data_IF_604083565943
#
_entry.id   IF_604083565943
#
_cell.length_a   1.000
_cell.length_b   1.000
_cell.length_c   1.000
_cell.angle_alpha   90.00
_cell.angle_beta   90.00
_cell.angle_gamma   90.00
#
_symmetry.space_group_name_H-M   'P 1'
#
loop_
_entity.id
_entity.type
_entity.pdbx_description
1 polymer ?
#
# COMPACT_ATOMS: atom_id res chain seq x y z
N UNK A 1 -5.55 -0.79 -2.40
CA UNK A 1 -7.11 -0.21 -2.34
C UNK A 1 -7.28 -0.15 -3.72
N UNK A 2 -8.51 -0.53 -4.48
CA UNK A 2 -8.86 -0.39 -6.14
C UNK A 2 -10.38 -0.02 -6.32
N UNK A 3 -10.39 0.90 -6.88
CA UNK A 3 -11.44 1.48 -7.54
C UNK A 3 -11.75 1.56 -9.11
N UNK A 4 -12.82 1.55 -10.13
CA UNK A 4 -12.89 2.28 -10.81
C UNK A 4 -11.85 2.00 -11.67
N UNK A 5 -10.87 1.35 -11.96
CA UNK A 5 -9.32 1.00 -12.43
C UNK A 5 -8.65 1.83 -12.00
N UNK A 6 -8.51 2.39 -10.84
CA UNK A 6 -7.51 3.07 -10.44
C UNK A 6 -7.40 2.29 -8.55
N UNK A 7 -5.62 2.79 -8.34
CA UNK A 7 -5.50 2.25 -7.47
C UNK A 7 -4.96 3.83 -6.35
N UNK A 8 -5.16 3.10 -5.44
CA UNK A 8 -4.93 4.36 -4.31
C UNK A 8 -3.59 4.06 -3.74
N UNK A 9 -2.46 5.33 -3.87
CA UNK A 9 -1.40 5.28 -3.68
C UNK A 9 -0.77 6.21 -2.35
N UNK A 10 -0.10 6.26 -1.50
CA UNK A 10 0.59 6.85 -0.85
C UNK A 10 1.51 7.16 -0.57
N UNK A 11 2.35 9.03 0.14
CA UNK A 11 3.62 9.66 -1.10
C UNK A 11 4.14 9.43 0.63
N UNK A 12 5.25 8.90 0.74
CA UNK A 12 6.07 8.76 2.09
C UNK A 12 6.59 10.09 2.35
N UNK A 13 6.62 10.30 3.78
CA UNK A 13 7.12 11.33 4.19
C UNK A 13 8.29 11.40 3.78
N UNK A 14 9.25 12.57 4.05
CA UNK A 14 10.55 12.52 3.51
C UNK A 14 11.27 12.28 5.03
N UNK A 15 10.48 12.44 6.37
CA UNK A 15 11.37 12.01 7.51
C UNK A 15 11.55 10.60 7.67
N UNK A 16 10.96 9.95 6.93
CA UNK A 16 10.52 8.00 6.90
C UNK A 16 12.25 7.83 6.85
N UNK A 17 12.38 6.54 7.63
CA UNK A 17 13.33 6.17 7.60
C UNK A 17 13.86 4.98 6.84
N UNK A 18 12.57 4.26 6.26
CA UNK A 18 12.82 3.52 4.99
C UNK A 18 11.90 4.32 3.54
N UNK A 19 12.53 4.29 2.75
CA UNK A 19 11.85 5.00 1.67
C UNK A 19 11.35 5.84 1.26
N UNK A 20 12.09 7.33 2.34
CA UNK A 20 11.23 8.58 2.05
C UNK A 20 11.15 9.52 0.87
N UNK A 21 10.15 10.10 0.87
CA UNK A 21 9.72 10.75 -0.24
C UNK A 21 9.40 10.04 -1.66
N UNK A 22 9.01 8.94 -1.57
CA UNK A 22 8.52 8.06 -2.72
C UNK A 22 6.92 7.56 -2.44
N UNK A 23 6.49 6.97 -4.07
CA UNK A 23 5.15 6.11 -3.16
C UNK A 23 4.95 5.19 -3.13
N UNK A 24 4.12 4.82 -2.11
CA UNK A 24 4.05 3.12 -1.70
C UNK A 24 2.38 2.98 -1.35
N UNK A 25 2.19 1.40 -1.65
CA UNK A 25 0.62 0.90 -1.04
C UNK A 25 0.21 1.63 0.51
N UNK A 26 -0.61 1.27 0.21
CA UNK A 26 -1.42 1.67 1.88
C UNK A 26 -1.17 -0.14 2.87
N UNK A 27 -0.32 0.25 3.69
CA UNK A 27 0.30 -0.48 4.93
C UNK A 27 1.13 -0.43 5.37
N UNK A 28 1.62 -1.52 6.40
CA UNK A 28 2.63 -1.34 7.51
C UNK A 28 3.26 -2.97 7.99
N UNK A 29 3.72 -2.66 8.69
CA UNK A 29 4.46 -4.21 9.58
C UNK A 29 3.86 -4.79 10.34
N UNK A 30 3.91 -6.34 10.30
CA UNK A 30 3.08 -6.97 11.19
C UNK A 30 3.96 -6.85 12.93
N UNK A 31 2.84 -6.52 13.70
CA UNK A 31 3.07 -6.19 15.04
C UNK A 31 2.78 -7.97 15.93
N UNK A 32 3.38 -8.05 16.94
CA UNK A 32 3.54 -9.33 17.69
C UNK A 32 1.55 -9.34 17.79
N UNK A 33 1.64 -10.59 18.01
CA UNK A 33 0.66 -11.15 17.94
C UNK A 33 -0.99 -10.71 17.27
N UNK A 34 -0.61 -10.27 15.69
CA UNK A 34 -1.42 -9.92 15.16
C UNK A 34 -1.47 -11.19 13.37
N UNK A 35 -2.32 -11.62 13.46
CA UNK A 35 -2.42 -11.99 12.00
C UNK A 35 -1.80 -10.54 10.67
N UNK A 36 -1.47 -11.77 9.53
CA UNK A 36 -1.09 -10.81 7.81
C UNK A 36 -2.75 -9.85 8.07
N UNK A 37 -3.97 -10.42 8.18
CA UNK A 37 -5.08 -9.28 8.01
C UNK A 37 -5.49 -8.45 8.90
N UNK A 38 -5.30 -8.67 10.27
CA UNK A 38 -5.18 -7.75 11.31
C UNK A 38 -4.27 -6.46 10.83
N UNK A 39 -3.36 -6.86 10.63
CA UNK A 39 -2.34 -6.22 10.06
C UNK A 39 -2.63 -5.25 8.90
N UNK A 40 -3.38 -5.60 7.95
CA UNK A 40 -3.91 -5.00 6.81
C UNK A 40 -5.32 -3.99 7.66
N UNK A 41 -6.23 -4.37 8.41
CA UNK A 41 -7.05 -3.92 8.68
C UNK A 41 -6.89 -2.47 9.80
N UNK A 42 -5.65 -2.60 10.61
CA UNK A 42 -5.08 -2.03 11.02
C UNK A 42 -4.88 -0.73 10.38
N UNK A 43 -3.74 -0.94 9.79
CA UNK A 43 -2.88 -0.53 9.37
C UNK A 43 -3.66 0.75 8.06
N UNK A 44 -4.72 0.31 7.76
CA UNK A 44 -5.57 1.03 6.51
C UNK A 44 -6.51 1.91 7.37
N UNK A 45 -7.00 1.53 8.27
CA UNK A 45 -7.34 2.56 9.37
C UNK A 45 -6.76 3.36 9.74
N UNK A 46 -5.75 3.41 10.32
CA UNK A 46 -4.77 4.08 10.71
C UNK A 46 -3.91 5.56 9.95
N UNK A 47 -4.12 4.91 8.21
CA UNK A 47 -3.17 5.53 7.27
C UNK A 47 -4.56 6.23 6.47
N UNK A 48 -5.56 5.79 6.87
CA UNK A 48 -6.94 6.55 5.61
C UNK A 48 -8.21 6.22 5.53
N UNK A 49 -7.75 5.68 6.94
CA UNK A 49 -9.34 6.02 8.38
C UNK A 49 -10.70 5.37 7.69
N UNK A 50 -10.38 4.40 6.88
CA UNK A 50 -11.22 3.51 6.41
C UNK A 50 -11.05 1.97 7.03
N UNK A 51 -12.21 0.78 6.88
CA UNK A 51 -11.83 -0.26 7.45
C UNK A 51 -12.13 -1.16 5.89
N UNK A 52 -11.10 -2.13 5.54
CA UNK A 52 -11.12 -2.87 4.36
C UNK A 52 -12.52 -3.76 5.06
N UNK A 53 -13.08 -3.95 3.73
CA UNK A 53 -14.16 -4.88 4.09
C UNK A 53 -14.40 -6.57 3.16
N UNK A 54 -13.47 -6.14 2.10
CA UNK A 54 -13.44 -7.22 1.04
C UNK A 54 -11.92 -7.19 0.32
N UNK A 55 -11.28 -7.77 1.14
CA UNK A 55 -9.74 -8.14 -0.02
C UNK A 55 -9.54 -9.74 -0.15
N UNK A 56 -8.13 -9.81 -0.55
CA UNK A 56 -7.83 -10.59 -1.06
C UNK A 56 -6.39 -10.77 -1.09
N UNK A 57 -5.65 -11.99 -0.76
CA UNK A 57 -4.26 -12.04 -0.91
C UNK A 57 -3.72 -11.82 -2.41
N UNK A 58 -2.72 -10.74 -2.83
CA UNK A 58 -1.99 -10.77 -4.27
C UNK A 58 -0.55 -11.28 -4.21
N UNK A 59 0.14 -11.28 -3.27
CA UNK A 59 1.50 -12.08 -3.38
C UNK A 59 2.23 -11.58 -2.06
N UNK A 60 3.69 -11.55 -2.48
CA UNK A 60 4.66 -11.40 -1.46
C UNK A 60 5.27 -10.84 -2.06
N UNK A 61 6.54 -9.45 -1.11
CA UNK A 61 7.69 -9.69 -2.12
C UNK A 61 8.43 -9.44 -0.79
N UNK A 62 9.56 -9.97 -1.02
CA UNK A 62 10.62 -9.49 0.06
C UNK A 62 11.51 -8.75 -0.07
N UNK A 63 12.35 -8.32 1.01
CA UNK A 63 12.72 -6.62 1.28
C UNK A 63 14.04 -6.61 0.29
N UNK A 64 14.28 -5.95 -0.82
CA UNK A 64 15.49 -5.85 -1.96
C UNK A 64 17.04 -5.83 -1.35
N UNK A 65 16.44 -4.53 0.06
CA UNK A 65 18.03 -4.27 0.47
C UNK A 65 17.77 -4.58 1.93
N UNK A 66 18.14 -5.83 2.21
CA UNK A 66 17.90 -6.31 3.48
C UNK A 66 19.25 -5.97 4.81
N UNK A 67 20.38 -5.39 4.11
CA UNK A 67 21.49 -4.70 4.90
C UNK A 67 21.00 -3.53 5.01
N UNK A 68 20.45 -2.42 4.43
CA UNK A 68 19.85 -1.03 4.61
C UNK A 68 18.53 -1.35 5.78
N UNK A 69 17.25 -1.91 5.53
CA UNK A 69 16.42 -1.47 5.56
C UNK A 69 15.72 -3.07 6.97
N UNK A 70 16.65 -3.64 7.22
CA UNK A 70 16.29 -5.54 7.63
C UNK A 70 15.09 -6.27 6.98
N UNK A 71 15.90 -7.28 6.99
CA UNK A 71 15.08 -8.60 6.23
C UNK A 71 13.06 -8.22 6.58
N UNK A 72 12.46 -8.09 5.60
CA UNK A 72 10.79 -8.27 5.91
C UNK A 72 10.57 -8.86 4.44
N UNK A 73 9.08 -9.51 4.69
CA UNK A 73 8.25 -10.32 4.03
C UNK A 73 7.33 -9.19 3.81
N UNK A 74 6.90 -8.53 2.39
CA UNK A 74 5.63 -7.31 2.47
C UNK A 74 4.66 -8.57 1.33
N UNK A 75 3.57 -8.55 2.49
CA UNK A 75 2.54 -9.47 2.00
C UNK A 75 0.96 -8.37 1.26
N UNK A 76 1.14 -8.38 -0.16
CA UNK A 76 0.41 -7.60 -0.67
C UNK A 76 -1.16 -8.05 -0.62
N UNK A 77 -1.93 -7.32 -0.61
CA UNK A 77 -3.24 -7.17 -0.76
C UNK A 77 -4.21 -6.81 -2.07
N UNK A 78 -5.40 -6.99 -2.30
CA UNK A 78 -6.45 -6.16 -3.38
C UNK A 78 -7.38 -5.91 -2.26
N UNK A 79 -7.72 -4.65 -2.44
CA UNK A 79 -8.63 -4.26 -1.18
C UNK A 79 -9.78 -3.43 -2.29
N UNK A 80 -11.03 -4.30 -2.17
CA UNK A 80 -12.34 -3.97 -3.04
C UNK A 80 -12.98 -3.30 -2.28
N UNK A 81 -13.29 -3.32 -1.55
CA UNK A 81 -14.72 -2.38 -0.67
C UNK A 81 -14.44 -2.20 0.64
N UNK A 82 -14.47 -1.23 1.30
CA UNK A 82 -14.32 -0.72 2.56
C UNK A 82 -15.42 -0.09 3.20
N UNK A 83 -15.15 0.27 4.54
CA UNK A 83 -16.39 1.15 5.17
C UNK A 83 -15.91 2.22 5.58
N UNK A 84 -16.10 3.15 6.09
CA UNK A 84 -16.12 4.95 6.23
C UNK A 84 -15.86 6.00 5.61
N UNK A 85 -16.41 5.89 4.66
CA UNK A 85 -16.41 6.75 3.51
C UNK A 85 -15.40 6.81 2.93
N UNK A 86 -14.75 8.02 2.02
CA UNK A 86 -13.58 8.29 1.27
C UNK A 86 -12.27 8.29 1.70
N UNK A 87 -11.64 6.95 1.73
CA UNK A 87 -10.25 7.19 1.96
C UNK A 87 -9.34 8.74 2.41
N UNK A 88 -8.76 9.05 3.02
CA UNK A 88 -8.12 10.69 3.68
C UNK A 88 -7.01 10.24 4.51
N UNK A 89 -5.91 11.22 3.81
CA UNK A 89 -4.89 11.52 4.81
C UNK A 89 -4.45 11.24 6.35
N UNK A 90 -4.81 9.99 7.47
CA UNK A 90 -5.34 10.11 8.75
C UNK A 90 -4.02 10.15 9.42
N UNK A 91 -3.05 9.88 8.67
CA UNK A 91 -1.69 10.09 9.69
C UNK A 91 -0.56 10.94 8.79
N UNK A 92 0.24 11.21 9.60
CA UNK A 92 1.87 11.43 9.35
C UNK A 92 2.65 11.42 8.47
N UNK A 93 2.30 9.67 9.12
CA UNK A 93 3.53 8.99 7.80
C UNK A 93 3.85 9.67 6.20
N UNK A 94 2.32 9.99 5.31
CA UNK A 94 2.51 10.05 4.37
C UNK A 94 2.03 11.73 4.31
N UNK A 95 2.61 12.09 2.88
CA UNK A 95 2.63 13.73 3.09
C UNK A 95 1.12 14.03 2.08
N UNK A 96 0.95 12.96 1.53
CA UNK A 96 -0.22 12.71 0.57
C UNK A 96 -0.76 11.32 -0.13
N UNK A 97 -2.03 11.46 -0.76
CA UNK A 97 -2.49 10.17 -1.06
C UNK A 97 -3.31 10.81 -2.79
N UNK A 98 -3.40 9.63 -3.32
CA UNK A 98 -4.06 9.94 -4.31
C UNK A 98 -4.36 8.47 -5.63
N UNK A 99 -5.40 8.50 -6.15
CA UNK A 99 -5.62 7.51 -6.64
C UNK A 99 -5.29 7.99 -8.35
N UNK A 100 -4.70 6.46 -9.11
CA UNK A 100 -3.53 6.82 -9.70
C UNK A 100 -4.13 5.54 -11.33
N UNK A 101 -4.34 5.84 -12.52
CA UNK A 101 -4.47 4.87 -13.39
C UNK A 101 -2.86 3.71 -13.40
N UNK A 102 -3.28 3.05 -14.15
CA UNK A 102 -2.30 2.45 -14.52
C UNK A 102 -0.66 2.92 -14.94
N UNK A 103 -0.96 3.31 -16.05
CA UNK A 103 -0.10 4.34 -16.82
C UNK A 103 0.46 5.38 -16.17
N UNK A 104 -0.14 5.70 -15.51
CA UNK A 104 0.43 6.61 -13.86
C UNK A 104 0.88 6.72 -12.66
N UNK A 105 0.33 5.16 -12.55
CA UNK A 105 0.99 4.50 -11.42
C UNK A 105 2.31 4.02 -11.58
N UNK A 106 2.15 3.02 -12.37
CA UNK A 106 4.08 2.70 -13.47
C UNK A 106 5.24 4.07 -13.39
N UNK A 107 4.49 5.00 -13.64
CA UNK A 107 5.64 5.91 -13.51
C UNK A 107 6.33 6.82 -12.68
N UNK A 108 5.19 6.57 -11.47
CA UNK A 108 5.70 7.01 -10.03
C UNK A 108 6.77 6.21 -9.65
N UNK A 109 7.82 7.26 -8.59
CA UNK A 109 9.20 6.73 -8.05
C UNK A 109 8.68 5.72 -6.85
N UNK A 110 8.34 4.94 -6.90
CA UNK A 110 8.03 3.67 -6.44
C UNK A 110 8.90 3.36 -5.25
N UNK A 111 8.34 2.86 -4.15
CA UNK A 111 8.99 2.34 -3.34
C UNK A 111 9.52 0.97 -3.72
N UNK A 112 8.66 -0.17 -3.97
CA UNK A 112 9.25 -1.04 -4.42
C UNK A 112 8.80 -1.34 -5.83
N UNK A 113 10.29 -1.49 -6.45
CA UNK A 113 9.64 -1.07 -8.67
C UNK A 113 8.68 -2.57 -8.71
N UNK A 114 9.01 -3.70 -8.26
CA UNK A 114 8.06 -4.74 -7.67
C UNK A 114 6.48 -4.57 -8.20
N UNK A 115 6.58 -3.38 -7.73
CA UNK A 115 4.69 -3.27 -7.55
C UNK A 115 4.56 -2.90 -8.85
N UNK A 116 5.09 -2.47 -9.53
CA UNK A 116 4.48 -2.16 -11.29
C UNK A 116 4.10 -3.72 -12.03
N UNK A 117 4.40 -4.90 -11.52
CA UNK A 117 3.51 -6.03 -12.26
C UNK A 117 2.54 -6.47 -11.38
N UNK A 118 2.96 -6.30 -9.86
CA UNK A 118 1.58 -6.14 -9.51
C UNK A 118 0.15 -5.51 -10.10
N UNK A 119 0.55 -4.17 -10.06
CA UNK A 119 -0.87 -2.82 -10.90
C UNK A 119 -1.01 -3.75 -11.88
N UNK A 120 -0.29 -4.32 -13.22
CA UNK A 120 -0.62 -4.93 -14.15
C UNK A 120 -1.32 -5.99 -14.07
N UNK A 121 -1.07 -6.41 -12.62
CA UNK A 121 -2.57 -7.46 -13.07
C UNK A 121 -3.78 -7.14 -12.44
N UNK A 122 -3.61 -6.29 -11.63
CA UNK A 122 -4.98 -5.74 -10.83
C UNK A 122 -5.98 -4.35 -11.62
N UNK A 123 -5.16 -4.15 -12.33
CA UNK A 123 -5.63 -2.72 -13.17
C UNK A 123 -5.88 -3.39 -14.39
N UNK A 124 -4.79 -4.31 -14.95
CA UNK A 124 -5.24 -4.54 -16.60
C UNK A 124 -6.43 -5.14 -17.19
N UNK A 125 -6.61 -5.80 -15.60
CA UNK A 125 -8.21 -7.22 -15.83
C UNK A 125 -9.86 -5.97 -15.65
N UNK A 126 -9.52 -4.64 -15.16
CA UNK A 126 -10.69 -3.80 -15.06
C UNK A 126 -10.98 -3.05 -16.48
#
# INVERSE_FOLDING_TARGET
MVRDGLVLLARRSGHRRRYPGVWDVIGGHLEAGESIEETLVREVEEEVGVTPNRFSALGEIDEPNPEINDPHVYHLFTVHDWSGGEPRLASDEHTEIGWFSLAEAVALDLALPEYRDYFRRVLAAG
#
